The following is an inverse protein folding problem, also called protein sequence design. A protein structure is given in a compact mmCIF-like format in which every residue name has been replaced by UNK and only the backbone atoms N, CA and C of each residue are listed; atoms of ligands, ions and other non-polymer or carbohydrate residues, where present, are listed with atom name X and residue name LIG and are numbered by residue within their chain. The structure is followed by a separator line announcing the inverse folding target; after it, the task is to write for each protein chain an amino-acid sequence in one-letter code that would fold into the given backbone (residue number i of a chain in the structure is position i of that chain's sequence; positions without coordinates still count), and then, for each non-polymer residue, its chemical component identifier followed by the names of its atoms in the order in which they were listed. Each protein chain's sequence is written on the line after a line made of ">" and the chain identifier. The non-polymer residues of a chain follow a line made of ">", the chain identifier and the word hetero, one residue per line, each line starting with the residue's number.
data_IF_226710075796
#
_entry.id   IF_226710075796
#
_cell.length_a   1.000
_cell.length_b   1.000
_cell.length_c   1.000
_cell.angle_alpha   90.00
_cell.angle_beta   90.00
_cell.angle_gamma   90.00
#
_symmetry.space_group_name_H-M   'P 1'
#
loop_
_entity.id
_entity.type
_entity.pdbx_description
1 polymer ?
#
# COMPACT_ATOMS: atom_id res chain seq x y z
N UNK A 1 -53.39 -43.40 48.94
CA UNK A 1 -52.13 -44.30 48.76
C UNK A 1 -50.54 -43.60 49.16
N UNK A 2 -50.45 -43.17 50.30
CA UNK A 2 -49.05 -43.18 50.65
C UNK A 2 -48.06 -42.09 49.92
N UNK A 3 -47.72 -40.89 50.44
CA UNK A 3 -47.01 -40.12 51.48
C UNK A 3 -45.91 -39.57 51.41
N UNK A 4 -46.40 -38.44 52.04
CA UNK A 4 -45.19 -37.47 52.38
C UNK A 4 -44.15 -37.36 52.89
N UNK A 5 -42.54 -36.74 52.63
CA UNK A 5 -41.46 -36.53 53.19
C UNK A 5 -40.78 -35.34 52.88
N UNK A 6 -40.73 -34.51 54.07
CA UNK A 6 -40.00 -33.48 53.90
C UNK A 6 -38.02 -34.13 54.24
N UNK A 7 -37.41 -32.74 54.09
CA UNK A 7 -35.99 -32.69 54.73
C UNK A 7 -35.03 -33.21 53.73
N UNK A 8 -33.85 -32.36 53.78
CA UNK A 8 -33.14 -31.60 54.36
C UNK A 8 -31.96 -31.04 53.10
N UNK A 9 -31.41 -29.64 53.35
CA UNK A 9 -30.42 -28.59 54.52
C UNK A 9 -29.02 -29.36 54.10
N UNK A 10 -28.18 -28.42 54.16
CA UNK A 10 -26.76 -28.08 54.44
C UNK A 10 -25.91 -29.12 53.69
N UNK A 11 -24.67 -28.59 52.82
CA UNK A 11 -23.33 -28.31 53.19
C UNK A 11 -22.40 -29.73 53.27
N UNK A 12 -20.94 -29.30 52.34
CA UNK A 12 -19.98 -29.57 53.15
C UNK A 12 -19.02 -29.07 51.86
N UNK A 13 -18.29 -28.29 51.76
CA UNK A 13 -16.35 -28.12 51.44
C UNK A 13 -15.53 -29.25 51.01
N UNK A 14 -14.93 -29.64 50.01
CA UNK A 14 -13.68 -29.91 50.05
C UNK A 14 -13.07 -29.46 48.45
N UNK A 15 -12.32 -28.61 48.82
CA UNK A 15 -11.13 -28.31 47.69
C UNK A 15 -10.20 -29.02 47.35
N UNK A 16 -10.24 -29.49 46.51
CA UNK A 16 -8.89 -30.53 46.00
C UNK A 16 -8.21 -29.35 44.30
N UNK A 17 -7.42 -28.95 44.87
CA UNK A 17 -6.31 -28.31 43.90
C UNK A 17 -5.72 -29.61 43.50
N UNK A 18 -5.48 -29.53 42.31
CA UNK A 18 -4.37 -30.21 40.93
C UNK A 18 -3.98 -29.43 39.84
N UNK A 19 -3.39 -28.65 39.85
CA UNK A 19 -2.76 -28.24 38.88
C UNK A 19 -1.52 -29.70 37.98
N UNK A 20 -2.00 -29.89 36.92
CA UNK A 20 -1.56 -30.35 36.28
C UNK A 20 -1.09 -29.84 35.14
N UNK A 21 0.28 -29.20 35.15
CA UNK A 21 0.85 -28.60 33.76
C UNK A 21 1.01 -29.91 32.71
N UNK A 22 0.01 -30.41 31.52
CA UNK A 22 0.65 -31.08 30.53
C UNK A 22 0.57 -30.47 29.28
N UNK A 23 1.96 -29.98 28.92
CA UNK A 23 2.59 -29.93 27.60
C UNK A 23 1.89 -31.00 26.80
N UNK A 24 1.27 -30.57 25.72
CA UNK A 24 0.77 -31.00 24.40
C UNK A 24 0.99 -30.16 23.03
N UNK A 25 2.28 -30.66 22.27
CA UNK A 25 2.56 -30.23 21.14
C UNK A 25 1.72 -30.86 20.31
N UNK A 26 0.72 -29.75 19.40
CA UNK A 26 -0.44 -30.25 19.04
C UNK A 26 -1.38 -29.04 18.40
N UNK A 27 -0.96 -28.47 17.16
CA UNK A 27 -1.04 -27.49 16.59
C UNK A 27 -2.89 -27.53 16.09
N UNK A 28 -3.94 -26.58 17.57
CA UNK A 28 -4.99 -26.60 16.74
C UNK A 28 -5.04 -25.00 15.72
N UNK A 29 -4.97 -25.46 14.74
CA UNK A 29 -5.38 -24.28 13.58
C UNK A 29 -6.92 -23.74 14.17
N UNK A 30 -6.30 -22.83 14.59
CA UNK A 30 -8.10 -21.97 14.97
C UNK A 30 -8.39 -21.15 13.56
N UNK A 31 -8.94 -21.76 13.11
CA UNK A 31 -9.65 -21.83 11.43
C UNK A 31 -10.34 -19.90 11.71
N UNK A 32 -10.11 -18.98 11.96
CA UNK A 32 -10.79 -17.58 12.03
C UNK A 32 -11.65 -17.81 11.07
N UNK A 33 -13.01 -17.73 11.94
CA UNK A 33 -14.91 -17.33 11.40
C UNK A 33 -14.56 -16.00 10.69
N UNK A 34 -13.97 -15.04 10.37
CA UNK A 34 -13.48 -14.08 10.19
C UNK A 34 -13.25 -13.78 8.94
N UNK A 35 -12.84 -14.76 8.36
CA UNK A 35 -12.06 -14.79 6.92
C UNK A 35 -13.22 -15.07 5.37
N UNK A 36 -14.51 -15.57 6.10
CA UNK A 36 -15.44 -15.63 4.74
C UNK A 36 -16.02 -14.34 4.43
N UNK A 37 -16.51 -13.16 5.90
CA UNK A 37 -17.39 -12.34 5.37
C UNK A 37 -16.66 -11.09 4.57
N UNK A 38 -15.03 -11.32 3.95
CA UNK A 38 -14.62 -10.27 3.20
C UNK A 38 -13.65 -10.58 2.05
N UNK A 39 -14.06 -11.84 1.45
CA UNK A 39 -13.97 -12.37 0.44
C UNK A 39 -14.84 -11.16 -0.97
N UNK A 40 -14.29 -11.13 -2.18
CA UNK A 40 -15.19 -10.38 -3.15
C UNK A 40 -15.99 -11.63 -3.75
N UNK A 41 -17.16 -10.87 -3.86
CA UNK A 41 -17.97 -11.39 -4.79
C UNK A 41 -17.62 -11.34 -6.19
N UNK A 42 -18.51 -12.32 -6.84
CA UNK A 42 -17.95 -12.61 -7.84
C UNK A 42 -18.55 -11.35 -9.26
N UNK A 43 -19.47 -10.42 -8.99
CA UNK A 43 -19.45 -8.87 -8.92
C UNK A 43 -18.09 -8.35 -9.00
N UNK A 44 -17.52 -8.61 -8.00
CA UNK A 44 -16.39 -7.34 -7.80
C UNK A 44 -15.45 -8.14 -8.48
N UNK A 45 -15.07 -9.37 -8.58
CA UNK A 45 -13.70 -9.61 -9.10
C UNK A 45 -14.45 -9.56 -10.79
N UNK A 46 -15.25 -9.21 -11.16
CA UNK A 46 -15.77 -9.07 -12.41
C UNK A 46 -15.34 -7.87 -12.65
N UNK A 47 -15.99 -7.35 -11.99
CA UNK A 47 -15.37 -5.22 -12.09
C UNK A 47 -14.15 -5.01 -12.25
N UNK A 48 -13.14 -6.15 -10.91
CA UNK A 48 -11.81 -5.56 -11.20
C UNK A 48 -10.95 -6.40 -12.34
N UNK A 49 -11.74 -7.41 -13.06
CA UNK A 49 -10.50 -7.91 -14.03
C UNK A 49 -11.12 -7.10 -15.36
N UNK A 50 -12.74 -6.96 -15.73
CA UNK A 50 -12.91 -6.46 -16.67
C UNK A 50 -12.66 -5.24 -17.15
N UNK A 51 -13.29 -4.32 -15.61
CA UNK A 51 -12.73 -2.67 -15.84
C UNK A 51 -11.47 -2.59 -15.30
N UNK A 52 -11.82 -2.46 -14.22
CA UNK A 52 -10.62 -2.07 -13.01
C UNK A 52 -9.31 -2.05 -13.36
N UNK A 53 -8.39 -3.11 -14.19
CA UNK A 53 -7.22 -3.55 -14.72
C UNK A 53 -7.26 -3.92 -16.06
N UNK A 54 -7.53 -2.81 -17.28
CA UNK A 54 -7.69 -2.85 -18.30
C UNK A 54 -6.15 -3.73 -18.95
N UNK A 55 -4.97 -4.37 -18.43
CA UNK A 55 -3.61 -5.01 -18.39
C UNK A 55 -4.22 -6.74 -18.23
N UNK A 56 -5.09 -6.87 -17.45
CA UNK A 56 -5.21 -8.17 -17.24
C UNK A 56 -6.68 -8.77 -17.84
N UNK A 57 -6.39 -8.95 -19.09
CA UNK A 57 -7.88 -9.61 -19.09
C UNK A 57 -7.67 -11.27 -20.18
N UNK A 58 -8.28 -12.21 -19.67
CA UNK A 58 -8.16 -13.29 -19.87
C UNK A 58 -8.52 -13.91 -19.04
N UNK A 59 -8.74 -15.06 -19.01
CA UNK A 59 -8.86 -16.55 -17.77
C UNK A 59 -8.33 -16.63 -16.80
N UNK A 60 -7.93 -17.18 -15.61
CA UNK A 60 -7.36 -18.01 -14.53
C UNK A 60 -6.39 -16.39 -13.71
N UNK A 61 -7.11 -15.21 -13.50
CA UNK A 61 -6.73 -14.09 -12.09
C UNK A 61 -6.87 -15.24 -11.25
N UNK A 62 -5.38 -15.12 -9.96
CA UNK A 62 -6.27 -15.42 -8.67
C UNK A 62 -6.37 -14.23 -8.23
N UNK A 63 -7.79 -14.28 -6.96
CA UNK A 63 -8.51 -13.43 -6.17
C UNK A 63 -6.63 -12.58 -5.44
N UNK A 64 -6.14 -13.27 -5.20
CA UNK A 64 -5.01 -12.50 -4.02
C UNK A 64 -4.45 -11.89 -4.97
N UNK A 65 -3.82 -11.97 -6.34
CA UNK A 65 -3.27 -10.90 -7.30
C UNK A 65 -4.69 -9.51 -7.55
N UNK A 66 -5.30 -9.52 -7.90
CA UNK A 66 -6.95 -8.65 -8.29
C UNK A 66 -6.95 -7.96 -6.64
N UNK A 67 -6.58 -8.78 -5.25
CA UNK A 67 -6.29 -7.86 -4.24
C UNK A 67 -5.39 -6.81 -4.01
N UNK A 68 -4.22 -7.45 -4.49
CA UNK A 68 -2.63 -6.81 -4.41
C UNK A 68 -3.21 -5.68 -5.60
N UNK A 69 -3.55 -5.70 -6.50
CA UNK A 69 -3.43 -4.17 -7.38
C UNK A 69 -4.75 -3.96 -6.92
N UNK A 70 -5.92 -3.84 -6.11
CA UNK A 70 -6.44 -3.18 -5.01
C UNK A 70 -5.72 -2.42 -4.00
N UNK A 71 -4.81 -3.23 -3.60
CA UNK A 71 -3.87 -2.62 -2.55
C UNK A 71 -3.13 -1.70 -2.84
N UNK A 72 -2.60 -1.76 -4.55
CA UNK A 72 -1.37 -0.91 -4.29
C UNK A 72 -2.36 0.78 -4.70
N UNK A 73 -3.12 0.44 -5.39
CA UNK A 73 -3.80 1.98 -5.90
C UNK A 73 -4.91 2.54 -4.81
N UNK A 74 -5.39 2.07 -3.91
CA UNK A 74 -5.84 2.35 -2.94
C UNK A 74 -4.49 2.60 -1.80
N UNK A 75 -3.39 2.61 -2.09
CA UNK A 75 -2.66 2.66 -0.58
C UNK A 75 -1.94 3.91 0.11
N UNK A 76 -2.13 4.82 -0.37
CA UNK A 76 -2.34 5.88 0.19
C UNK A 76 -3.22 6.66 0.91
N UNK A 77 -4.59 5.63 0.95
CA UNK A 77 -5.86 5.89 1.64
C UNK A 77 -6.22 4.95 3.31
N UNK A 78 -5.06 4.70 3.79
CA UNK A 78 -5.05 4.45 5.05
C UNK A 78 -5.31 4.73 5.86
N UNK A 79 -4.92 6.06 5.78
CA UNK A 79 -5.04 7.23 6.65
C UNK A 79 -5.02 7.11 7.92
N UNK A 80 -3.79 6.60 8.59
CA UNK A 80 -2.73 6.42 9.75
C UNK A 80 -1.70 6.74 9.76
N UNK A 81 -0.86 7.40 10.31
CA UNK A 81 0.79 7.48 10.46
C UNK A 81 1.52 6.47 10.31
N UNK A 82 1.11 5.81 11.50
CA UNK A 82 1.77 4.38 12.09
C UNK A 82 1.35 3.35 11.23
N UNK A 83 0.56 3.32 10.21
CA UNK A 83 -0.03 2.32 9.54
C UNK A 83 0.83 2.14 7.92
N UNK A 84 1.27 1.03 7.72
CA UNK A 84 1.50 1.07 6.27
C UNK A 84 0.72 0.06 5.58
N UNK A 85 0.41 0.46 4.33
CA UNK A 85 -0.31 -0.92 3.48
C UNK A 85 -0.12 -1.68 3.19
N UNK A 86 -0.67 -3.10 3.97
CA UNK A 86 0.48 -4.68 3.57
C UNK A 86 -0.26 -4.61 2.03
N UNK A 87 0.33 -5.26 1.06
CA UNK A 87 0.23 -5.69 -0.38
C UNK A 87 0.06 -7.06 -0.48
N UNK A 88 -0.65 -7.42 0.37
CA UNK A 88 -0.54 -9.19 0.89
C UNK A 88 -1.75 -10.05 0.43
N UNK A 89 -2.43 -9.17 -0.84
CA UNK A 89 -3.15 -9.82 -1.19
C UNK A 89 -4.49 -10.45 -0.84
N UNK A 90 -4.59 -9.92 0.67
CA UNK A 90 -6.06 -9.94 1.43
C UNK A 90 -6.81 -8.81 1.69
N UNK A 91 -7.97 -9.03 1.52
CA UNK A 91 -9.10 -8.48 1.65
C UNK A 91 -9.55 -7.95 3.03
N UNK A 92 -8.43 -7.65 4.26
CA UNK A 92 -8.82 -7.87 5.68
C UNK A 92 -9.49 -6.36 5.58
N UNK A 93 -9.81 -6.16 6.90
CA UNK A 93 -10.13 -4.60 7.73
C UNK A 93 -9.52 -3.43 6.64
N UNK A 94 -7.98 -3.55 6.92
CA UNK A 94 -7.17 -2.42 6.46
C UNK A 94 -7.36 -1.84 4.72
N UNK A 95 -7.44 -3.00 3.89
CA UNK A 95 -7.78 -3.24 2.82
C UNK A 95 -9.58 -2.26 2.40
N UNK A 96 -10.09 -2.72 3.13
CA UNK A 96 -11.62 -2.31 3.42
C UNK A 96 -11.68 -0.69 3.81
N UNK A 97 -10.73 -0.53 4.86
CA UNK A 97 -10.73 0.98 5.27
C UNK A 97 -9.89 1.63 4.35
N UNK A 98 -9.36 1.38 3.69
CA UNK A 98 -8.27 2.04 2.58
C UNK A 98 -9.40 2.37 1.30
N UNK A 99 -10.67 1.56 1.19
CA UNK A 99 -11.40 1.31 -0.03
C UNK A 99 -12.28 2.45 0.20
N UNK A 100 -12.80 2.59 1.44
CA UNK A 100 -14.13 3.16 1.83
C UNK A 100 -13.68 4.53 2.24
N UNK A 101 -12.00 4.92 2.22
CA UNK A 101 -11.26 6.56 2.44
C UNK A 101 -11.09 6.76 1.28
N UNK A 102 -10.95 6.15 0.16
CA UNK A 102 -10.92 6.43 -1.37
C UNK A 102 -12.60 6.65 -2.01
N UNK A 103 -12.94 5.98 -1.50
CA UNK A 103 -14.46 6.14 -2.13
C UNK A 103 -15.17 7.62 -1.78
N UNK A 104 -14.88 7.60 -0.53
CA UNK A 104 -15.45 9.13 -0.06
C UNK A 104 -14.53 9.99 -0.15
N UNK A 105 -13.47 10.26 -0.46
CA UNK A 105 -12.61 11.32 -1.14
C UNK A 105 -12.62 11.38 -2.65
N UNK A 106 -13.05 10.57 -3.04
CA UNK A 106 -13.47 11.00 -4.40
C UNK A 106 -15.25 10.43 -4.91
N UNK A 107 -16.10 11.24 -3.74
CA UNK A 107 -16.99 11.40 -3.68
C UNK A 107 -18.16 10.33 -4.46
N UNK A 108 -17.82 9.11 -4.33
CA UNK A 108 -18.38 7.66 -4.82
C UNK A 108 -19.33 7.70 -3.88
N UNK A 109 -19.05 7.92 -2.42
CA UNK A 109 -20.02 7.10 -1.04
C UNK A 109 -19.50 6.66 -0.02
N UNK A 110 -20.21 6.32 1.17
CA UNK A 110 -19.33 5.72 2.13
C UNK A 110 -19.47 4.04 2.33
N UNK A 111 -18.90 3.67 1.35
CA UNK A 111 -18.68 1.84 1.04
C UNK A 111 -17.00 1.71 0.81
N UNK A 112 -17.35 0.61 1.29
CA UNK A 112 -15.59 -0.46 1.41
C UNK A 112 -15.67 -1.48 0.64
N UNK A 113 -16.64 -1.07 -0.79
CA UNK A 113 -16.54 -2.70 -1.56
C UNK A 113 -15.75 -1.70 -2.92
N UNK A 114 -15.43 -2.36 -3.81
CA UNK A 114 -15.32 -1.94 -5.41
C UNK A 114 -16.28 -2.14 -5.84
N UNK A 115 -16.89 -1.11 -6.00
CA UNK A 115 -18.37 -1.38 -6.78
C UNK A 115 -17.98 -0.64 -8.40
N UNK A 116 -18.93 -0.37 -9.12
CA UNK A 116 -18.94 0.21 -10.51
C UNK A 116 -17.97 0.99 -10.76
N UNK A 117 -18.54 2.50 -10.27
CA UNK A 117 -17.79 3.86 -9.96
C UNK A 117 -16.53 3.37 -8.95
N UNK A 118 -15.88 3.16 -8.09
CA UNK A 118 -14.76 2.63 -7.94
C UNK A 118 -14.00 2.17 -8.45
N UNK A 119 -14.47 1.14 -9.68
CA UNK A 119 -13.54 0.91 -10.94
C UNK A 119 -13.22 1.46 -11.63
N UNK A 120 -14.30 2.70 -12.04
CA UNK A 120 -14.10 3.33 -12.79
C UNK A 120 -13.17 4.79 -12.71
N UNK A 121 -13.36 4.94 -11.17
CA UNK A 121 -12.47 5.49 -10.87
C UNK A 121 -10.86 5.59 -10.63
N UNK A 122 -10.67 4.09 -10.31
CA UNK A 122 -9.49 3.61 -10.53
C UNK A 122 -9.03 3.68 -11.81
N UNK A 123 -9.41 2.96 -12.47
CA UNK A 123 -9.43 3.11 -13.95
C UNK A 123 -8.75 4.67 -14.76
N UNK A 124 -9.74 5.74 -14.24
CA UNK A 124 -9.49 6.65 -14.51
C UNK A 124 -8.07 7.52 -13.85
N UNK A 125 -7.66 7.14 -12.85
CA UNK A 125 -6.54 7.71 -12.20
C UNK A 125 -5.29 7.00 -13.45
N UNK A 126 -5.39 5.62 -13.91
CA UNK A 126 -4.67 5.02 -14.30
C UNK A 126 -4.50 5.20 -16.05
N UNK A 127 -3.22 5.50 -16.29
CA UNK A 127 -2.43 5.41 -17.53
C UNK A 127 -2.00 4.10 -18.57
N UNK A 128 -2.71 4.17 -19.52
CA UNK A 128 -2.19 3.38 -20.31
C UNK A 128 -0.71 2.48 -20.11
N UNK A 129 -0.09 3.16 -19.90
CA UNK A 129 1.93 3.02 -19.00
C UNK A 129 1.84 2.22 -18.01
N UNK A 130 0.64 1.87 -16.96
CA UNK A 130 0.81 2.12 -15.42
C UNK A 130 1.04 2.85 -14.61
N UNK A 131 1.17 4.28 -15.36
CA UNK A 131 1.13 5.32 -14.81
C UNK A 131 0.15 6.21 -13.86
N UNK A 132 0.05 6.98 -13.38
CA UNK A 132 -1.05 8.03 -12.96
C UNK A 132 -1.14 9.09 -13.29
N UNK A 133 -2.86 9.60 -13.45
CA UNK A 133 -3.37 11.06 -14.28
C UNK A 133 -2.39 11.80 -13.68
N UNK A 134 -1.96 12.37 -12.82
CA UNK A 134 -1.00 13.44 -12.65
C UNK A 134 0.72 12.86 -12.39
N UNK A 135 0.88 11.81 -12.55
CA UNK A 135 2.03 11.75 -12.84
C UNK A 135 2.73 10.35 -13.33
N UNK A 136 3.76 11.12 -14.53
CA UNK A 136 4.26 10.35 -15.27
C UNK A 136 5.76 9.63 -15.01
N UNK A 137 5.89 8.62 -15.23
CA UNK A 137 7.25 7.67 -15.01
C UNK A 137 8.36 9.15 -15.48
N UNK A 138 8.56 9.14 -16.61
CA UNK A 138 9.48 10.31 -16.53
C UNK A 138 9.91 11.33 -16.06
N UNK A 139 8.50 11.77 -14.57
CA UNK A 139 8.95 12.91 -13.51
C UNK A 139 9.98 11.88 -12.78
N UNK A 140 10.47 10.56 -12.56
CA UNK A 140 10.88 10.13 -11.70
C UNK A 140 12.28 9.44 -12.38
N UNK A 141 12.86 10.27 -13.47
CA UNK A 141 13.93 9.71 -14.24
C UNK A 141 15.22 10.36 -13.36
N UNK A 142 15.82 9.27 -13.74
CA UNK A 142 17.09 9.67 -12.81
C UNK A 142 18.07 11.04 -13.40
N UNK A 143 18.22 12.01 -12.92
CA UNK A 143 18.36 13.55 -13.47
C UNK A 143 19.90 13.41 -13.77
N UNK A 144 20.32 14.01 -14.84
CA UNK A 144 22.22 13.69 -14.85
C UNK A 144 22.34 12.24 -16.05
N UNK A 145 21.45 11.30 -16.31
CA UNK A 145 21.19 10.48 -16.84
C UNK A 145 20.23 10.28 -18.22
N UNK A 146 20.38 10.33 -19.36
CA UNK A 146 19.60 10.10 -20.66
C UNK A 146 19.11 8.40 -20.88
N UNK A 147 20.05 7.92 -19.89
CA UNK A 147 19.07 6.42 -20.08
C UNK A 147 17.84 5.87 -19.07
N UNK A 148 17.43 6.73 -17.77
CA UNK A 148 16.47 6.36 -17.79
C UNK A 148 15.26 6.26 -18.01
N UNK A 149 15.23 6.57 -19.71
CA UNK A 149 13.90 6.02 -20.40
C UNK A 149 13.97 5.21 -20.92
N UNK A 150 15.14 4.33 -21.06
CA UNK A 150 15.41 2.45 -20.71
C UNK A 150 14.85 1.72 -19.64
N UNK A 151 14.56 2.20 -18.30
CA UNK A 151 13.90 1.90 -17.54
C UNK A 151 12.59 1.60 -17.82
N UNK A 152 11.84 2.78 -18.01
CA UNK A 152 10.55 3.06 -18.64
C UNK A 152 10.00 2.54 -19.60
N UNK A 153 10.48 2.40 -20.55
CA UNK A 153 10.12 2.48 -22.01
C UNK A 153 10.87 1.44 -22.55
N UNK A 154 12.12 0.81 -22.33
CA UNK A 154 13.29 -0.06 -23.18
C UNK A 154 13.04 -1.60 -23.37
N UNK A 155 13.62 -2.22 -24.59
CA UNK A 155 14.01 -3.56 -24.60
C UNK A 155 15.68 -4.00 -24.50
N UNK A 156 16.51 -2.96 -23.69
CA UNK A 156 17.91 -3.70 -23.63
C UNK A 156 18.27 -3.89 -22.59
N UNK A 157 18.70 -5.16 -21.85
CA UNK A 157 19.60 -4.86 -20.81
C UNK A 157 20.46 -4.97 -20.76
N UNK A 158 21.44 -4.12 -21.63
CA UNK A 158 23.31 -4.22 -21.65
C UNK A 158 23.41 -3.34 -20.90
N UNK A 159 22.72 -1.71 -20.95
CA UNK A 159 23.09 -1.22 -19.63
C UNK A 159 22.44 -0.95 -18.18
N UNK A 160 21.76 -1.77 -17.96
CA UNK A 160 21.18 -2.03 -16.98
C UNK A 160 21.99 -3.74 -15.60
N UNK A 161 22.63 -4.00 -16.58
CA UNK A 161 24.05 -5.06 -16.36
C UNK A 161 24.18 -4.83 -14.32
N UNK A 162 24.19 -5.46 -13.56
CA UNK A 162 24.64 -5.56 -11.87
C UNK A 162 25.75 -4.28 -11.86
N UNK A 163 25.32 -2.81 -11.67
CA UNK A 163 26.45 -2.03 -10.87
C UNK A 163 25.98 -0.50 -11.16
N UNK A 164 24.65 -0.55 -12.13
CA UNK A 164 24.21 0.90 -11.79
C UNK A 164 22.58 0.83 -11.32
N UNK A 165 22.06 -0.05 -11.11
CA UNK A 165 21.09 -0.06 -10.38
C UNK A 165 20.99 -1.26 -9.38
N UNK A 166 20.32 -1.32 -8.16
CA UNK A 166 20.17 -2.42 -7.25
C UNK A 166 19.24 -3.40 -7.55
N UNK A 167 18.24 -2.88 -8.41
CA UNK A 167 17.20 -3.86 -9.42
C UNK A 167 17.33 -3.97 -10.71
N UNK A 168 16.32 -5.35 -11.11
CA UNK A 168 15.91 -4.74 -12.70
C UNK A 168 15.25 -3.48 -13.35
N UNK A 169 15.20 -3.30 -14.07
CA UNK A 169 14.35 -2.32 -14.35
C UNK A 169 12.73 -2.21 -14.18
N UNK A 170 11.95 -3.69 -14.41
CA UNK A 170 10.63 -3.82 -14.27
C UNK A 170 10.88 -3.39 -12.71
N UNK A 171 11.23 -4.40 -12.19
CA UNK A 171 11.23 -3.91 -10.25
C UNK A 171 11.46 -2.42 -9.78
N UNK A 172 12.44 -1.55 -10.64
CA UNK A 172 11.83 -0.24 -10.49
C UNK A 172 10.85 0.65 -11.13
N UNK A 173 10.33 -0.36 -12.15
CA UNK A 173 9.09 0.79 -12.62
C UNK A 173 8.15 0.13 -12.08
N UNK A 174 7.95 -1.00 -11.24
CA UNK A 174 6.98 -1.29 -10.32
C UNK A 174 6.93 -0.79 -8.96
N UNK A 175 8.24 -0.27 -8.24
CA UNK A 175 8.25 0.51 -7.02
C UNK A 175 7.86 1.99 -7.46
N UNK A 176 8.02 2.61 -8.60
CA UNK A 176 7.57 3.76 -9.03
C UNK A 176 6.16 4.06 -9.24
N UNK A 177 5.44 2.99 -9.82
CA UNK A 177 4.56 2.93 -9.66
C UNK A 177 3.66 3.12 -8.14
N UNK A 178 3.95 2.08 -7.26
CA UNK A 178 3.46 1.95 -6.09
C UNK A 178 3.55 3.43 -5.43
N UNK A 179 4.77 3.99 -5.47
CA UNK A 179 4.65 5.32 -4.96
C UNK A 179 4.00 6.44 -5.35
N UNK A 180 3.90 6.19 -7.27
CA UNK A 180 2.53 7.00 -7.66
C UNK A 180 1.83 7.18 -6.86
N UNK A 181 0.77 5.90 -6.76
CA UNK A 181 -0.88 5.47 -6.14
C UNK A 181 -0.71 6.20 -4.95
N UNK A 182 0.62 6.74 -3.92
CA UNK A 182 0.27 7.36 -2.36
C UNK A 182 0.44 8.63 -2.93
N UNK A 183 1.04 9.39 -4.18
CA UNK A 183 1.58 10.53 -4.46
C UNK A 183 0.45 11.47 -4.89
N UNK A 184 -1.00 10.29 -5.28
CA UNK A 184 -1.80 10.97 -5.88
C UNK A 184 -2.80 11.03 -4.73
N UNK A 185 -2.95 9.87 -3.71
CA UNK A 185 -3.48 10.07 -2.63
C UNK A 185 -3.17 11.35 -1.50
N UNK A 186 -1.98 11.87 -1.84
CA UNK A 186 -1.65 13.15 -1.26
C UNK A 186 -1.57 14.23 -1.77
N UNK A 187 -1.91 14.57 -3.06
CA UNK A 187 -2.29 15.39 -4.10
C UNK A 187 -3.64 15.99 -3.92
N UNK A 188 -4.90 14.81 -3.74
CA UNK A 188 -6.17 14.62 -3.47
C UNK A 188 -5.98 15.31 -1.72
N UNK A 189 -5.72 14.88 -0.74
CA UNK A 189 -5.27 15.10 0.65
C UNK A 189 -5.07 16.74 0.57
N UNK A 190 -3.88 16.93 -0.15
CA UNK A 190 -3.65 18.95 -0.48
C UNK A 190 -4.45 20.20 -1.11
N UNK A 191 -5.25 19.64 -1.55
CA UNK A 191 -6.62 19.74 -2.07
C UNK A 191 -6.82 20.08 -3.89
N UNK A 192 -5.97 18.78 -4.33
CA UNK A 192 -5.99 18.75 -6.03
C UNK A 192 -4.69 19.45 -5.78
N UNK A 193 -3.89 19.89 -5.20
CA UNK A 193 -3.01 20.89 -5.53
C UNK A 193 -1.83 20.01 -5.92
N UNK A 194 -1.10 20.25 -7.49
CA UNK A 194 -0.05 19.64 -8.35
C UNK A 194 0.95 19.54 -7.44
N UNK A 195 1.83 18.20 -7.19
CA UNK A 195 3.24 18.02 -6.66
C UNK A 195 4.22 17.87 -7.41
N UNK A 196 4.82 18.32 -7.24
CA UNK A 196 6.51 18.63 -7.95
C UNK A 196 7.37 17.15 -7.88
N UNK A 197 7.83 16.57 -8.75
CA UNK A 197 8.84 15.47 -7.86
C UNK A 197 9.99 16.23 -8.37
N UNK A 198 11.04 16.74 -7.33
CA UNK A 198 12.30 17.20 -7.76
C UNK A 198 13.30 16.19 -8.06
N UNK A 199 13.31 15.34 -7.61
CA UNK A 199 14.15 13.88 -7.03
C UNK A 199 13.46 12.37 -7.01
N UNK A 200 13.25 11.51 -8.18
CA UNK A 200 12.83 10.05 -8.74
C UNK A 200 13.70 9.17 -8.42
N UNK A 201 14.05 8.32 -9.23
CA UNK A 201 14.69 7.05 -9.09
C UNK A 201 15.79 7.36 -9.10
N UNK A 202 16.94 7.10 -8.60
CA UNK A 202 18.60 7.41 -8.98
C UNK A 202 19.76 6.02 -9.37
N UNK A 203 19.89 6.45 -9.96
CA UNK A 203 21.40 5.15 -10.21
C UNK A 203 22.31 5.27 -9.26
N UNK A 204 22.59 3.96 -8.59
CA UNK A 204 23.96 3.67 -7.81
C UNK A 204 24.59 4.78 -7.87
N UNK A 205 25.66 4.69 -8.91
CA UNK A 205 26.71 5.92 -9.59
C UNK A 205 26.27 7.07 -9.04
N UNK A 206 25.24 7.53 -9.55
CA UNK A 206 24.40 8.83 -9.54
C UNK A 206 24.44 9.20 -7.97
N UNK A 207 24.03 8.47 -7.52
CA UNK A 207 23.64 8.48 -6.08
C UNK A 207 24.70 8.70 -5.30
N UNK A 208 25.87 7.60 -5.09
CA UNK A 208 26.84 8.05 -4.93
C UNK A 208 27.58 9.22 -5.39
N UNK A 209 27.63 9.77 -6.57
CA UNK A 209 28.42 10.88 -6.93
C UNK A 209 27.63 12.01 -5.98
N UNK A 210 26.67 11.92 -5.44
CA UNK A 210 26.11 13.45 -5.10
C UNK A 210 26.06 12.98 -3.43
N UNK A 211 27.14 12.30 -2.91
CA UNK A 211 26.84 12.26 -1.40
C UNK A 211 25.52 11.11 -0.61
N UNK A 212 24.53 10.71 -1.73
CA UNK A 212 23.55 10.24 -1.11
C UNK A 212 23.82 8.78 -0.27
N UNK A 213 23.25 8.50 0.52
CA UNK A 213 22.92 7.49 1.84
C UNK A 213 23.28 6.01 0.64
N UNK A 214 23.59 5.04 1.22
CA UNK A 214 24.08 3.63 0.59
C UNK A 214 22.93 2.84 0.45
N UNK A 215 22.12 3.28 1.67
CA UNK A 215 20.45 2.39 1.35
C UNK A 215 19.32 3.47 1.29
N UNK A 216 19.73 3.80 0.21
CA UNK A 216 18.87 5.46 -0.12
C UNK A 216 17.92 4.91 -1.14
N UNK A 217 16.50 5.44 -0.38
CA UNK A 217 15.40 4.40 -1.14
C UNK A 217 14.78 5.15 -2.18
N UNK A 218 15.71 5.94 -3.34
CA UNK A 218 15.67 6.70 -4.27
C UNK A 218 16.46 5.11 -5.44
N UNK A 219 17.63 4.64 -4.85
CA UNK A 219 18.46 3.58 -6.10
C UNK A 219 17.76 2.29 -6.32
N UNK A 220 16.23 1.95 -4.89
CA UNK A 220 15.06 1.18 -5.53
C UNK A 220 14.15 1.83 -6.30
N UNK A 221 13.83 3.15 -6.46
CA UNK A 221 12.76 3.63 -7.31
C UNK A 221 11.51 3.50 -6.02
N UNK A 222 12.02 3.37 -4.61
CA UNK A 222 11.28 3.78 -3.53
C UNK A 222 10.79 4.77 -3.41
N UNK A 223 11.70 6.19 -3.90
CA UNK A 223 11.25 7.12 -3.32
C UNK A 223 11.32 8.27 -3.97
N UNK A 224 10.63 9.37 -3.69
CA UNK A 224 10.80 10.80 -4.49
C UNK A 224 10.80 11.92 -3.21
N UNK A 225 11.58 13.31 -3.84
CA UNK A 225 11.84 14.37 -3.17
C UNK A 225 11.12 15.17 -4.06
N UNK A 226 9.98 15.68 -2.82
CA UNK A 226 8.53 16.51 -3.60
C UNK A 226 8.05 17.56 -2.89
N UNK A 227 7.84 18.87 -3.62
CA UNK A 227 7.20 20.17 -4.00
C UNK A 227 6.02 20.45 -4.04
N UNK A 228 5.62 21.14 -3.44
CA UNK A 228 3.96 22.06 -3.55
C UNK A 228 3.87 23.37 -3.47
N UNK A 229 3.42 24.05 -4.97
CA UNK A 229 3.65 25.65 -5.15
C UNK A 229 2.53 25.77 -4.14
N UNK A 230 2.86 27.24 -3.29
CA UNK A 230 2.28 27.40 -2.49
C UNK A 230 2.06 26.77 -0.96
N UNK A 231 2.72 25.86 -0.57
CA UNK A 231 2.38 25.21 0.42
C UNK A 231 4.12 24.78 1.50
N UNK A 232 4.12 24.82 2.41
CA UNK A 232 5.53 24.88 2.85
C UNK A 232 5.67 22.97 2.69
N UNK A 233 6.65 23.21 3.25
CA UNK A 233 7.45 21.11 3.36
C UNK A 233 6.58 20.72 4.66
N UNK A 234 6.34 21.82 5.93
CA UNK A 234 5.71 21.17 6.91
C UNK A 234 4.42 20.82 6.76
N UNK A 235 3.37 21.51 5.98
CA UNK A 235 2.04 21.15 5.45
C UNK A 235 2.31 19.64 4.96
N UNK A 236 2.91 19.91 3.92
CA UNK A 236 3.27 19.01 2.44
C UNK A 236 3.49 17.49 3.82
N UNK A 237 4.73 17.34 4.45
CA UNK A 237 4.53 16.06 5.73
C UNK A 237 3.91 15.94 6.32
N UNK A 238 3.14 16.85 6.82
CA UNK A 238 2.11 16.54 7.87
C UNK A 238 1.09 15.68 7.11
N UNK A 239 0.65 16.35 5.59
CA UNK A 239 -0.36 15.62 4.73
C UNK A 239 0.30 13.85 4.29
N UNK A 240 1.05 13.99 4.33
CA UNK A 240 2.21 12.79 3.56
C UNK A 240 2.17 11.66 4.36
N UNK A 241 2.04 12.25 5.94
CA UNK A 241 2.01 11.17 7.33
C UNK A 241 0.73 10.30 7.02
N UNK A 242 -0.30 11.06 6.66
CA UNK A 242 -1.60 9.96 6.17
C UNK A 242 -1.82 8.80 4.59
N UNK A 243 -0.60 9.19 3.64
CA UNK A 243 -0.85 8.13 2.86
C UNK A 243 0.30 7.49 2.82
N UNK A 244 0.33 6.37 4.01
CA UNK A 244 1.40 4.91 3.70
C UNK A 244 2.53 4.87 3.38
N UNK A 245 2.86 6.56 3.43
CA UNK A 245 4.55 6.74 3.42
C UNK A 245 5.42 5.56 4.46
N UNK A 246 6.46 4.94 3.86
CA UNK A 246 7.27 4.11 5.11
C UNK A 246 8.17 5.14 5.68
N UNK A 247 9.25 6.14 4.72
CA UNK A 247 9.96 7.20 5.24
C UNK A 247 9.35 8.31 4.93
N UNK A 248 9.47 9.39 5.78
CA UNK A 248 9.35 10.78 5.52
C UNK A 248 10.59 11.80 5.83
N UNK A 249 10.90 12.37 4.95
CA UNK A 249 12.21 13.47 5.99
C UNK A 249 11.40 14.96 5.43
N UNK A 250 11.61 16.06 6.21
CA UNK A 250 11.18 17.20 6.37
C UNK A 250 12.71 17.87 5.95
N UNK A 251 12.64 18.64 5.15
CA UNK A 251 13.64 19.40 4.36
C UNK A 251 13.42 20.79 4.20
N UNK A 252 13.94 22.06 4.11
CA UNK A 252 13.75 23.61 3.92
C UNK A 252 12.84 23.61 2.98
N UNK A 253 13.43 23.21 1.68
CA UNK A 253 12.33 23.08 0.37
C UNK A 253 11.82 22.27 -0.27
N UNK A 254 11.84 20.99 0.48
CA UNK A 254 11.05 20.00 0.12
C UNK A 254 10.89 19.08 0.93
N UNK A 255 9.65 17.66 0.30
CA UNK A 255 9.55 16.79 1.47
C UNK A 255 10.34 15.34 1.10
N UNK A 256 11.01 14.44 1.26
CA UNK A 256 10.93 13.50 1.14
C UNK A 256 9.79 12.45 1.12
N UNK A 257 9.57 11.14 0.65
CA UNK A 257 9.01 10.61 0.51
C UNK A 257 9.10 9.15 0.10
N UNK A 258 9.23 8.00 0.59
CA UNK A 258 9.32 6.79 0.29
C UNK A 258 8.34 5.52 0.36
N UNK A 259 8.25 4.28 -0.02
CA UNK A 259 8.00 3.27 0.51
C UNK A 259 8.62 1.89 0.90
N UNK A 260 8.97 2.41 1.66
CA UNK A 260 9.58 1.15 2.75
C UNK A 260 8.94 0.79 3.32
N UNK A 261 9.17 -0.54 4.04
CA UNK A 261 8.20 -1.46 4.32
C UNK A 261 7.95 -1.36 5.82
N UNK A 262 8.93 -0.03 6.78
CA UNK A 262 8.69 0.04 8.19
C UNK A 262 8.36 1.34 8.02
N UNK A 263 8.34 2.25 9.65
CA UNK A 263 7.88 3.95 9.69
C UNK A 263 9.01 4.38 9.89
N UNK A 264 9.70 5.44 8.73
CA UNK A 264 11.10 6.29 9.49
C UNK A 264 10.42 7.71 9.49
N UNK A 265 10.90 8.48 10.51
CA UNK A 265 10.80 9.96 10.17
C UNK A 265 12.29 10.83 10.53
N UNK A 266 11.76 11.72 10.12
CA UNK A 266 13.41 12.64 10.03
C UNK A 266 13.05 14.31 9.52
N UNK A 267 13.83 15.11 10.16
CA UNK A 267 13.68 16.87 9.95
C UNK A 267 14.88 17.43 9.99
#
# INVERSE_FOLDING_TARGET
>A
MHRRVKHRILSILLMFFIATTLLFAGGVKVANAQSSNYALSSYEKNLLQNLAFKGWKGFNVREADLIAEVQIRVAGWVNNADELMDIDGYMGPQTRRAIRNFNIAYGIGDTDRVIYSTAQMLNWLENNDGSTAHFNFSEFACKGNPYTWSVWYGTSPKQLSYGWSKLSPNAVKENVRRLMWRLEALRTKLGNSPIKVTSGFRYYTYNKQIGGAKNSQHIYGKAADISVRNVSPAKVYKAASESSFGGLGLYNSFVHVDTRNYVARWK
#
